data_IF_530187656303
#
_entry.id   IF_530187656303
#
_cell.length_a   1.000
_cell.length_b   1.000
_cell.length_c   1.000
_cell.angle_alpha   90.00
_cell.angle_beta   90.00
_cell.angle_gamma   90.00
#
_symmetry.space_group_name_H-M   'P 1'
#
loop_
_entity.id
_entity.type
_entity.pdbx_description
1 polymer ?
#
# COMPACT_ATOMS: atom_id res chain seq x y z
N UNK A 1 3.29 0.20 12.64
CA UNK A 1 4.10 0.55 11.65
C UNK A 1 3.87 1.87 11.15
N UNK A 2 4.02 3.17 10.71
CA UNK A 2 3.35 4.23 10.27
C UNK A 2 4.30 3.90 8.81
N UNK A 3 3.12 4.66 8.12
CA UNK A 3 4.06 4.88 6.55
C UNK A 3 4.32 6.31 6.23
N UNK A 4 5.35 6.81 5.68
CA UNK A 4 5.99 7.84 5.10
C UNK A 4 4.71 8.72 3.72
N UNK A 5 4.76 9.89 3.89
CA UNK A 5 3.98 10.74 2.81
C UNK A 5 4.58 10.77 1.91
N UNK A 6 5.09 9.61 1.03
CA UNK A 6 6.02 9.20 -0.21
C UNK A 6 4.69 8.33 -1.19
N UNK A 7 3.76 8.26 -0.95
CA UNK A 7 2.85 7.77 -1.96
C UNK A 7 2.86 8.05 -3.26
N UNK A 8 2.77 9.52 -3.21
CA UNK A 8 1.92 9.55 -4.44
C UNK A 8 2.82 10.55 -5.22
N UNK A 9 4.04 10.76 -4.70
CA UNK A 9 5.11 12.01 -5.03
C UNK A 9 5.85 11.09 -6.12
N UNK A 10 6.75 11.69 -6.84
CA UNK A 10 8.10 11.23 -7.47
C UNK A 10 8.91 12.50 -7.62
N UNK A 11 10.17 12.64 -8.19
CA UNK A 11 10.46 13.59 -8.29
C UNK A 11 10.13 14.73 -9.58
N UNK A 12 9.78 13.97 -10.30
CA UNK A 12 9.10 14.91 -11.92
C UNK A 12 8.00 15.85 -10.79
N UNK A 13 7.23 15.38 -10.01
CA UNK A 13 6.22 16.15 -9.34
C UNK A 13 6.80 17.17 -8.29
N UNK A 14 7.73 17.32 -7.89
CA UNK A 14 8.83 18.12 -7.30
C UNK A 14 9.16 19.48 -8.19
N UNK A 15 10.03 18.84 -9.48
CA UNK A 15 10.54 19.49 -10.18
C UNK A 15 9.09 20.39 -11.25
N UNK A 16 8.17 19.93 -11.08
CA UNK A 16 7.00 20.97 -11.74
C UNK A 16 6.65 21.96 -11.18
N UNK A 17 7.09 21.95 -9.67
CA UNK A 17 6.39 23.01 -9.38
C UNK A 17 7.51 23.71 -8.75
N UNK A 18 8.88 23.89 -9.12
CA UNK A 18 9.98 24.70 -9.46
C UNK A 18 11.12 23.95 -8.89
N UNK A 19 11.37 23.00 -8.23
CA UNK A 19 12.33 22.88 -7.11
C UNK A 19 13.34 22.08 -8.50
N UNK A 20 14.66 22.35 -8.01
CA UNK A 20 15.68 21.46 -9.06
C UNK A 20 15.73 20.10 -7.98
N UNK A 21 16.04 19.19 -9.43
CA UNK A 21 16.68 17.73 -9.33
C UNK A 21 17.03 17.25 -8.02
N UNK A 22 18.34 18.21 -7.44
CA UNK A 22 18.20 17.76 -5.99
C UNK A 22 17.91 17.97 -5.49
N UNK A 23 16.71 19.39 -4.93
CA UNK A 23 15.91 19.82 -4.26
C UNK A 23 14.76 18.43 -3.87
N UNK A 24 14.14 17.62 -5.34
CA UNK A 24 13.27 17.21 -5.26
C UNK A 24 13.02 15.65 -4.90
N UNK A 25 15.05 14.78 -5.13
CA UNK A 25 15.51 13.96 -3.95
C UNK A 25 15.76 14.22 -2.87
N UNK A 26 15.86 15.36 -2.42
CA UNK A 26 16.03 15.66 -1.01
C UNK A 26 14.63 16.09 -0.39
N UNK A 27 13.51 16.19 -1.10
CA UNK A 27 12.33 16.39 -0.65
C UNK A 27 11.41 15.00 -0.48
N UNK A 28 11.81 14.39 -1.62
CA UNK A 28 11.52 13.04 -1.32
C UNK A 28 12.20 11.84 0.01
N UNK A 29 13.68 12.06 0.01
CA UNK A 29 14.09 11.35 0.99
C UNK A 29 13.62 11.81 2.39
N UNK A 30 13.14 13.45 2.21
CA UNK A 30 12.80 14.05 3.85
C UNK A 30 11.65 13.28 4.85
N UNK A 31 10.82 12.38 3.24
CA UNK A 31 9.61 12.04 4.02
C UNK A 31 9.54 10.71 5.11
N UNK A 32 10.96 9.95 4.76
CA UNK A 32 11.08 9.16 6.22
C UNK A 32 11.70 9.71 7.30
N UNK A 33 12.03 10.73 7.26
CA UNK A 33 12.78 11.94 8.08
C UNK A 33 11.77 12.49 8.94
N UNK A 34 10.67 12.89 8.45
CA UNK A 34 9.68 13.86 9.19
C UNK A 34 8.79 12.18 9.83
N UNK A 35 9.02 11.17 9.17
CA UNK A 35 7.83 9.87 10.02
C UNK A 35 8.56 9.36 11.05
N UNK A 36 10.33 9.61 11.09
CA UNK A 36 11.10 9.20 12.13
C UNK A 36 10.84 9.62 13.20
N UNK A 37 10.74 11.12 12.88
CA UNK A 37 10.62 12.42 14.41
C UNK A 37 9.10 12.52 15.09
N UNK A 38 8.32 11.50 14.25
CA UNK A 38 6.94 11.43 14.18
C UNK A 38 7.23 10.13 15.73
N UNK A 39 8.18 9.07 15.61
CA UNK A 39 7.97 8.21 16.47
C UNK A 39 9.01 7.55 17.03
N UNK A 40 10.01 8.99 17.11
CA UNK A 40 11.13 9.14 18.03
C UNK A 40 10.73 8.95 19.13
N UNK A 41 11.72 8.00 19.91
CA UNK A 41 11.39 7.03 21.39
C UNK A 41 10.64 6.09 21.57
N UNK A 42 10.30 5.58 20.39
CA UNK A 42 8.97 4.73 20.04
C UNK A 42 9.49 3.44 19.84
N UNK A 43 8.93 2.45 19.81
CA UNK A 43 9.04 0.62 18.87
C UNK A 43 8.48 0.71 17.11
N UNK A 44 7.67 1.52 17.04
CA UNK A 44 7.14 2.10 15.69
C UNK A 44 8.28 1.77 14.48
N UNK A 45 7.84 0.99 13.64
CA UNK A 45 8.39 0.94 12.56
C UNK A 45 8.04 1.90 11.10
N UNK A 46 9.00 2.45 10.61
CA UNK A 46 8.80 3.18 9.54
C UNK A 46 9.05 3.00 8.37
N UNK A 47 7.83 2.81 7.23
CA UNK A 47 7.74 2.15 6.14
C UNK A 47 7.47 3.33 5.00
N UNK A 48 8.50 3.53 4.05
CA UNK A 48 8.40 4.27 2.51
C UNK A 48 7.48 4.21 2.24
N UNK A 49 6.48 4.94 1.76
CA UNK A 49 5.11 4.07 0.98
C UNK A 49 5.14 4.58 -0.39
N UNK A 50 5.01 3.95 -1.14
CA UNK A 50 4.99 3.60 -3.09
C UNK A 50 4.00 3.01 -3.37
N UNK A 51 3.41 3.76 -3.80
CA UNK A 51 1.93 4.01 -4.69
C UNK A 51 2.64 3.49 -6.05
N UNK A 52 1.27 3.37 -6.88
CA UNK A 52 1.75 2.73 -8.78
C UNK A 52 2.05 4.12 -9.36
N UNK A 53 2.97 3.45 -10.49
CA UNK A 53 2.70 5.30 -11.63
C UNK A 53 1.43 5.76 -11.56
N UNK A 54 0.61 4.88 -11.62
CA UNK A 54 -1.07 5.85 -11.84
C UNK A 54 -0.80 6.79 -10.63
N UNK A 55 -0.70 6.49 -9.66
CA UNK A 55 -0.75 7.59 -8.07
C UNK A 55 -0.32 9.28 -8.83
N UNK A 56 1.35 8.83 -9.61
CA UNK A 56 1.46 10.06 -9.85
C UNK A 56 1.15 10.71 -10.92
N UNK A 57 1.11 10.35 -11.42
CA UNK A 57 -0.62 11.08 -12.45
C UNK A 57 -1.52 12.19 -12.09
N UNK A 58 -2.03 11.72 -10.98
CA UNK A 58 -2.81 12.49 -10.34
C UNK A 58 -4.37 12.41 -11.08
N UNK A 59 -4.71 11.40 -11.91
CA UNK A 59 -5.80 11.82 -12.59
C UNK A 59 -7.10 10.41 -12.49
N UNK A 60 -6.65 9.67 -11.47
CA UNK A 60 -7.41 8.24 -10.93
C UNK A 60 -6.76 7.11 -11.32
N UNK A 61 -6.09 6.67 -11.93
CA UNK A 61 -5.38 5.73 -13.08
C UNK A 61 -4.65 4.87 -12.09
N UNK A 62 -4.48 5.17 -10.76
CA UNK A 62 -4.11 4.00 -9.92
C UNK A 62 -5.29 3.21 -9.54
N UNK A 63 -6.42 3.42 -9.87
CA UNK A 63 -7.43 2.68 -9.69
C UNK A 63 -8.15 1.99 -10.91
N UNK A 64 -7.59 2.24 -11.95
CA UNK A 64 -7.80 1.33 -13.42
C UNK A 64 -6.77 0.76 -14.32
N UNK A 65 -4.96 1.28 -13.70
CA UNK A 65 -3.87 0.81 -14.21
C UNK A 65 -3.85 0.94 -15.55
N UNK A 66 -4.90 1.68 -16.53
CA UNK A 66 -4.48 2.64 -17.69
C UNK A 66 -3.72 4.10 -17.32
N UNK A 67 -2.54 3.69 -17.49
CA UNK A 67 -1.49 4.77 -17.48
C UNK A 67 -1.03 5.74 -18.76
N UNK A 68 -1.81 5.06 -19.94
CA UNK A 68 -1.61 5.99 -21.34
C UNK A 68 -0.11 6.17 -21.78
N UNK A 69 1.35 5.43 -21.53
CA UNK A 69 2.41 5.49 -21.44
C UNK A 69 2.84 4.15 -21.57
N UNK A 70 4.69 4.84 -22.10
CA UNK A 70 5.16 3.06 -22.94
C UNK A 70 5.64 2.77 -21.24
N UNK A 71 5.68 1.57 -21.07
CA UNK A 71 6.28 0.69 -20.21
C UNK A 71 7.49 1.36 -19.25
N UNK A 72 8.36 1.23 -20.55
CA UNK A 72 9.76 2.10 -19.92
C UNK A 72 9.82 3.44 -18.68
N UNK A 73 8.74 4.01 -19.34
CA UNK A 73 8.39 5.34 -18.23
C UNK A 73 7.81 5.07 -17.02
N UNK A 74 7.01 3.74 -16.48
CA UNK A 74 6.64 3.08 -15.65
C UNK A 74 8.05 2.45 -14.62
N UNK A 75 9.00 1.46 -15.34
CA UNK A 75 10.02 1.43 -15.11
C UNK A 75 11.40 2.61 -14.43
N UNK A 76 11.45 3.51 -15.46
CA UNK A 76 12.24 4.63 -15.10
C UNK A 76 11.70 5.14 -13.96
N UNK A 77 10.42 5.81 -13.47
CA UNK A 77 9.85 6.03 -12.35
C UNK A 77 10.02 5.45 -11.11
N UNK A 78 9.70 3.62 -11.06
CA UNK A 78 9.99 3.63 -9.93
C UNK A 78 11.22 3.02 -9.50
N UNK A 79 12.32 2.72 -10.60
CA UNK A 79 13.83 2.84 -10.08
C UNK A 79 14.12 4.02 -9.37
N UNK A 80 14.12 5.58 -9.72
CA UNK A 80 14.11 6.50 -9.45
C UNK A 80 13.99 6.52 -8.15
N UNK A 81 12.64 6.32 -7.90
CA UNK A 81 11.99 6.65 -6.58
C UNK A 81 11.98 5.58 -5.74
N UNK A 82 12.51 4.01 -6.06
CA UNK A 82 12.77 3.55 -5.06
C UNK A 82 14.48 3.85 -4.77
N UNK A 83 15.08 3.79 -5.55
CA UNK A 83 16.76 4.58 -5.25
C UNK A 83 16.52 5.35 -4.49
N UNK A 84 15.76 6.27 -4.42
CA UNK A 84 15.95 7.33 -3.05
C UNK A 84 15.33 6.81 -1.73
N UNK A 85 14.10 5.80 -1.82
CA UNK A 85 13.25 5.72 -0.89
C UNK A 85 14.04 4.39 0.17
N UNK A 86 14.74 3.43 -0.50
CA UNK A 86 15.74 2.52 0.20
C UNK A 86 16.78 3.26 0.89
N UNK A 87 17.59 4.50 0.35
CA UNK A 87 18.93 4.63 0.82
C UNK A 87 18.17 6.11 1.93
N UNK A 88 16.92 6.10 2.22
CA UNK A 88 16.05 6.98 3.24
C UNK A 88 16.23 6.56 4.32
N UNK A 89 16.71 5.29 4.67
CA UNK A 89 16.56 5.10 5.86
C UNK A 89 15.39 4.15 6.74
N UNK A 90 14.36 4.14 6.15
CA UNK A 90 12.86 3.82 6.18
C UNK A 90 13.23 1.63 6.55
N UNK A 91 12.73 1.56 8.11
CA UNK A 91 12.63 0.15 8.11
C UNK A 91 12.33 -1.29 7.48
N UNK A 92 11.61 -0.33 6.27
CA UNK A 92 10.49 -1.55 5.53
C UNK A 92 10.01 -0.38 4.13
N UNK A 93 10.05 -1.20 2.87
CA UNK A 93 9.22 -0.52 1.89
C UNK A 93 7.80 -0.84 2.05
N UNK A 94 6.94 0.06 1.78
CA UNK A 94 5.67 -0.19 1.53
C UNK A 94 4.66 -0.28 0.41
N UNK A 95 4.83 -1.41 -0.58
CA UNK A 95 4.20 -1.36 -1.63
C UNK A 95 2.85 -1.44 -1.64
N UNK A 96 2.74 -0.26 -1.75
CA UNK A 96 0.60 -0.03 -1.68
C UNK A 96 -0.40 0.19 -2.85
N UNK A 97 -1.63 -0.16 -2.93
CA UNK A 97 -2.58 0.22 -4.00
C UNK A 97 -2.09 -0.32 -4.93
N UNK A 98 -1.45 -1.55 -5.53
CA UNK A 98 -1.00 -1.88 -6.85
C UNK A 98 -1.99 -2.30 -7.74
N UNK A 99 -2.50 -1.75 -9.12
CA UNK A 99 -3.57 -2.30 -9.86
C UNK A 99 -3.21 -3.52 -10.63
N UNK A 100 -1.96 -3.72 -10.75
CA UNK A 100 -1.30 -4.72 -11.79
C UNK A 100 0.06 -5.55 -11.43
N UNK A 101 -0.33 -6.74 -11.86
CA UNK A 101 0.49 -7.77 -11.40
C UNK A 101 2.03 -7.86 -12.07
N UNK A 102 1.24 -7.26 -13.05
CA UNK A 102 3.14 -6.84 -13.81
C UNK A 102 3.62 -5.60 -13.27
N UNK A 103 3.17 -4.52 -12.78
CA UNK A 103 4.40 -3.98 -12.08
C UNK A 103 4.52 -4.01 -10.72
N UNK A 104 3.83 -5.05 -9.73
CA UNK A 104 4.12 -4.93 -8.58
C UNK A 104 5.71 -5.99 -9.06
N UNK A 105 5.46 -7.03 -10.01
CA UNK A 105 6.33 -7.87 -10.11
C UNK A 105 7.74 -6.74 -10.75
N UNK A 106 7.75 -5.85 -11.33
CA UNK A 106 8.77 -5.15 -11.78
C UNK A 106 9.41 -4.34 -10.55
N UNK A 107 8.71 -3.60 -9.56
CA UNK A 107 8.68 -2.89 -8.37
C UNK A 107 9.45 -4.27 -7.56
N UNK A 108 9.38 -5.59 -7.63
CA UNK A 108 10.34 -6.16 -6.67
C UNK A 108 11.35 -7.04 -7.61
N UNK A 109 11.64 -7.04 -8.84
CA UNK A 109 12.92 -7.12 -9.15
C UNK A 109 13.79 -6.01 -9.03
N UNK A 110 12.96 -4.43 -9.56
CA UNK A 110 14.06 -3.32 -8.56
C UNK A 110 14.71 -3.19 -7.50
N UNK A 111 13.67 -3.89 -6.43
CA UNK A 111 13.99 -4.00 -4.86
C UNK A 111 14.46 -5.11 -4.59
N UNK A 112 15.01 -5.79 -5.56
CA UNK A 112 15.94 -6.97 -5.35
C UNK A 112 17.59 -6.46 -5.87
N UNK A 113 17.54 -5.84 -7.10
CA UNK A 113 18.63 -5.26 -7.48
C UNK A 113 18.88 -4.05 -6.98
N UNK A 114 18.36 -3.25 -5.79
CA UNK A 114 18.75 -2.20 -5.24
C UNK A 114 19.29 -2.72 -3.86
N UNK A 115 18.87 -4.02 -3.41
CA UNK A 115 19.37 -4.62 -2.05
C UNK A 115 18.86 -3.87 -1.32
N UNK A 116 17.04 -3.82 -1.28
CA UNK A 116 16.31 -3.30 -0.17
C UNK A 116 15.94 -3.74 1.09
N UNK A 117 15.16 -2.79 1.97
CA UNK A 117 14.95 -2.97 2.99
C UNK A 117 13.78 -4.05 2.77
N UNK A 118 13.43 -5.27 3.48
CA UNK A 118 12.21 -5.54 3.63
C UNK A 118 10.77 -5.17 2.90
N UNK A 119 10.26 -5.60 2.30
CA UNK A 119 8.72 -5.29 1.88
C UNK A 119 7.80 -5.62 2.14
N UNK A 120 6.52 -4.91 2.30
CA UNK A 120 5.38 -5.90 1.67
C UNK A 120 4.72 -5.16 0.50
N UNK A 121 3.75 -6.05 -0.19
CA UNK A 121 3.22 -5.86 -1.22
C UNK A 121 1.12 -5.62 -1.09
N UNK A 122 1.00 -4.96 -1.38
CA UNK A 122 -0.84 -4.60 -1.16
C UNK A 122 -1.35 -4.41 -2.60
N UNK A 123 -2.66 -5.07 -2.87
CA UNK A 123 -2.92 -4.68 -4.00
C UNK A 123 -4.63 -3.56 -3.81
N UNK A 124 -5.23 -2.99 -4.80
CA UNK A 124 -5.96 -2.30 -4.94
C UNK A 124 -6.93 -3.55 -5.52
N UNK A 125 -7.95 -3.88 -4.78
CA UNK A 125 -9.16 -4.86 -5.61
C UNK A 125 -10.05 -3.76 -6.31
N UNK A 126 -11.01 -4.03 -6.93
CA UNK A 126 -12.40 -3.41 -7.49
C UNK A 126 -13.36 -4.75 -7.05
N UNK A 127 -13.14 -5.56 -6.72
CA UNK A 127 -13.83 -6.71 -6.28
C UNK A 127 -13.42 -7.78 -5.30
N UNK A 128 -14.19 -9.45 -4.93
CA UNK A 128 -13.37 -10.38 -4.63
C UNK A 128 -12.89 -11.24 -5.68
N UNK A 129 -12.55 -10.89 -6.69
CA UNK A 129 -11.91 -11.43 -7.81
C UNK A 129 -10.80 -10.78 -8.58
N UNK A 130 -10.61 -9.73 -8.64
CA UNK A 130 -9.76 -9.34 -9.68
C UNK A 130 -9.38 -7.82 -8.87
N UNK A 131 -8.13 -7.51 -9.37
CA UNK A 131 -7.41 -6.06 -8.99
C UNK A 131 -8.49 -4.61 -9.86
N UNK A 132 -7.90 -4.04 -9.36
CA UNK A 132 -8.46 -2.72 -9.75
C UNK A 132 -8.03 -2.27 -11.76
N UNK A 133 -7.07 -2.87 -12.22
CA UNK A 133 -6.43 -3.09 -13.52
C UNK A 133 -6.64 -4.45 -14.11
N UNK A 134 -8.12 -5.18 -13.41
CA UNK A 134 -8.62 -6.19 -13.62
C UNK A 134 -7.74 -7.80 -13.56
N UNK A 135 -6.87 -8.01 -13.13
CA UNK A 135 -5.78 -8.62 -13.05
C UNK A 135 -6.30 -9.57 -11.80
N UNK A 136 -6.47 -11.13 -12.48
CA UNK A 136 -7.37 -11.95 -11.07
C UNK A 136 -6.77 -12.17 -9.75
N UNK A 137 -6.86 -11.94 -8.35
CA UNK A 137 -6.61 -12.49 -7.60
C UNK A 137 -5.46 -13.42 -7.16
N UNK A 138 -5.23 -14.79 -7.68
CA UNK A 138 -4.08 -15.59 -8.25
C UNK A 138 -2.91 -14.74 -8.59
N UNK A 139 -2.87 -14.01 -10.15
CA UNK A 139 -1.96 -13.41 -10.70
C UNK A 139 -1.56 -12.87 -10.23
N UNK A 140 -2.03 -11.67 -9.35
CA UNK A 140 -1.46 -10.37 -8.51
C UNK A 140 -0.82 -11.32 -7.53
N UNK A 141 -1.19 -11.79 -6.56
CA UNK A 141 -0.55 -12.57 -5.76
C UNK A 141 0.42 -13.70 -6.01
N UNK A 142 0.30 -14.06 -6.84
CA UNK A 142 1.86 -15.17 -7.54
C UNK A 142 2.64 -14.03 -8.02
N UNK A 143 2.50 -13.44 -8.43
CA UNK A 143 3.74 -12.55 -9.19
C UNK A 143 5.00 -12.03 -8.35
N UNK A 144 4.47 -11.89 -6.88
CA UNK A 144 5.34 -11.64 -6.13
C UNK A 144 5.80 -12.61 -5.20
N UNK A 145 5.12 -13.69 -5.12
CA UNK A 145 4.92 -14.79 -3.98
C UNK A 145 6.29 -15.10 -3.68
N UNK A 146 7.29 -15.35 -4.87
CA UNK A 146 8.77 -15.42 -4.45
C UNK A 146 9.63 -14.45 -4.55
N UNK A 147 8.96 -13.20 -4.27
CA UNK A 147 10.05 -11.94 -3.46
C UNK A 147 10.83 -12.71 -2.48
N UNK A 148 12.24 -12.19 -2.24
CA UNK A 148 12.81 -13.16 -1.00
C UNK A 148 12.83 -12.18 0.31
N UNK A 149 12.51 -11.28 0.50
CA UNK A 149 12.37 -10.40 1.46
C UNK A 149 10.72 -9.82 1.79
N UNK A 150 10.15 -10.91 1.38
CA UNK A 150 8.58 -10.30 1.60
C UNK A 150 7.82 -10.55 2.59
N UNK A 151 7.59 -9.41 3.65
CA UNK A 151 7.37 -9.76 4.83
C UNK A 151 5.78 -10.02 4.97
N UNK A 152 4.96 -9.53 4.07
CA UNK A 152 3.37 -9.62 3.70
C UNK A 152 2.79 -9.53 2.24
N UNK A 153 2.05 -9.90 2.15
CA UNK A 153 1.34 -9.76 1.02
C UNK A 153 -0.20 -9.49 1.40
N UNK A 154 -1.43 -8.81 0.46
CA UNK A 154 -2.61 -8.15 0.48
C UNK A 154 -3.57 -7.75 0.14
N UNK A 155 -3.63 -6.58 1.01
CA UNK A 155 -4.82 -5.32 0.45
C UNK A 155 -4.90 -4.40 0.83
N UNK A 156 -4.64 -3.39 0.53
CA UNK A 156 -5.29 -1.71 0.81
C UNK A 156 -6.20 -1.63 -0.07
N UNK A 157 -6.61 0.27 0.62
CA UNK A 157 -7.84 0.87 -0.32
C UNK A 157 -9.05 0.08 -1.06
N UNK A 158 -9.18 -1.05 -0.87
CA UNK A 158 -10.11 -2.00 -1.12
C UNK A 158 -11.91 -1.83 -0.21
N UNK A 159 -12.55 -1.84 -0.84
CA UNK A 159 -13.67 -1.84 0.04
C UNK A 159 -13.78 -2.79 0.89
N UNK A 160 -14.25 -2.61 2.24
CA UNK A 160 -14.58 -3.59 2.95
C UNK A 160 -15.26 -4.64 3.39
N UNK A 161 -15.95 -4.72 2.17
CA UNK A 161 -17.15 -5.94 2.03
C UNK A 161 -16.17 -7.18 1.00
N UNK A 162 -15.55 -6.53 0.76
CA UNK A 162 -14.50 -8.08 -0.31
C UNK A 162 -13.45 -8.61 0.45
N UNK A 163 -12.96 -7.69 1.73
CA UNK A 163 -11.92 -8.31 2.61
C UNK A 163 -11.84 -9.57 3.03
N UNK A 164 -13.21 -10.32 3.71
CA UNK A 164 -13.22 -11.45 4.27
C UNK A 164 -12.74 -12.51 2.56
N UNK A 165 -13.70 -12.38 1.76
CA UNK A 165 -13.65 -13.08 0.14
C UNK A 165 -12.02 -13.16 0.20
N UNK A 166 -11.18 -12.44 -0.05
CA UNK A 166 -9.68 -11.91 -0.64
C UNK A 166 -9.40 -12.42 0.18
N UNK A 167 -9.12 -12.49 1.68
CA UNK A 167 -8.43 -13.05 2.62
C UNK A 167 -8.45 -14.65 2.82
N UNK A 168 -9.77 -14.99 2.56
CA UNK A 168 -9.48 -16.21 2.36
C UNK A 168 -8.89 -17.13 1.02
N UNK A 169 -9.42 -16.12 -0.17
CA UNK A 169 -8.51 -16.68 -1.68
C UNK A 169 -6.97 -16.81 -0.87
N UNK A 170 -6.65 -16.10 -0.63
CA UNK A 170 -4.97 -15.21 -0.44
C UNK A 170 -4.30 -16.18 0.42
N UNK A 171 -5.20 -16.63 1.47
CA UNK A 171 -4.56 -17.18 2.30
C UNK A 171 -4.09 -18.94 1.92
N UNK A 172 -5.45 -19.55 0.82
CA UNK A 172 -4.97 -20.57 0.14
C UNK A 172 -4.01 -20.69 -0.65
N UNK A 173 -3.41 -19.47 -1.66
CA UNK A 173 -2.35 -19.47 -2.70
C UNK A 173 -1.29 -19.45 -1.76
N UNK A 174 -0.85 -18.36 -0.67
CA UNK A 174 0.34 -18.26 0.10
C UNK A 174 0.35 -19.10 1.04
N UNK A 175 1.04 -20.03 1.38
CA UNK A 175 0.99 -20.87 2.51
C UNK A 175 2.63 -20.22 3.17
N UNK A 176 2.15 -19.75 4.57
CA UNK A 176 3.67 -18.86 5.50
C UNK A 176 3.82 -17.58 5.53
N UNK A 177 3.58 -16.92 3.69
CA UNK A 177 3.28 -15.18 4.30
C UNK A 177 1.95 -15.11 4.64
N UNK A 178 2.62 -14.00 5.99
CA UNK A 178 1.60 -13.11 6.71
C UNK A 178 0.99 -11.87 5.64
N UNK A 179 -0.52 -11.85 6.41
CA UNK A 179 -1.47 -11.63 4.95
C UNK A 179 -1.27 -9.69 5.70
N UNK A 180 -1.76 -9.26 4.78
CA UNK A 180 -1.38 -7.61 5.49
C UNK A 180 -3.56 -7.02 5.20
N UNK A 181 -3.55 -6.39 5.50
CA UNK A 181 -5.24 -5.67 5.72
C UNK A 181 -5.33 -4.23 5.71
N UNK A 182 -5.64 -3.46 5.27
CA UNK A 182 -6.34 -1.78 5.21
C UNK A 182 -7.13 -1.06 4.50
N UNK A 183 -8.33 -1.90 4.25
CA UNK A 183 -8.81 -1.22 3.57
C UNK A 183 -9.51 0.17 3.81
N UNK A 184 -10.23 0.38 3.16
CA UNK A 184 -11.13 2.07 2.92
C UNK A 184 -11.86 1.98 4.06
N UNK A 185 -12.85 3.38 4.38
CA UNK A 185 -14.06 3.19 5.11
C UNK A 185 -15.00 2.78 4.76
N UNK A 186 -15.35 1.93 3.39
CA UNK A 186 -16.26 1.72 2.62
C UNK A 186 -17.21 2.75 2.01
N UNK A 187 -16.86 3.63 1.90
CA UNK A 187 -17.51 4.80 1.70
C UNK A 187 -16.95 5.01 0.27
N UNK A 188 -18.18 5.75 -1.00
CA UNK A 188 -17.62 6.19 -2.30
C UNK A 188 -17.13 6.78 -2.06
N UNK A 189 -15.92 7.11 -3.63
CA UNK A 189 -15.71 8.33 -3.57
C UNK A 189 -15.97 8.83 -5.09
N UNK A 190 -16.81 10.59 -4.53
CA UNK A 190 -17.54 11.05 -6.24
C UNK A 190 -16.37 12.14 -6.67
N UNK A 191 -15.76 11.65 -7.71
CA UNK A 191 -14.72 12.53 -8.00
C UNK A 191 -14.71 13.64 -8.98
N UNK A 192 -16.54 13.62 -8.94
CA UNK A 192 -17.16 14.74 -9.65
C UNK A 192 -17.05 15.88 -8.42
N UNK A 193 -17.83 15.43 -7.39
CA UNK A 193 -18.37 16.35 -6.47
C UNK A 193 -17.12 16.07 -5.25
N UNK A 194 -15.74 16.10 -5.43
CA UNK A 194 -14.85 15.84 -4.85
C UNK A 194 -15.37 15.40 -3.44
N UNK A 195 -16.02 14.35 -2.90
CA UNK A 195 -16.76 13.46 -1.50
C UNK A 195 -17.16 12.48 -1.65
N UNK A 196 -16.75 12.17 -0.35
CA UNK A 196 -17.43 10.81 0.46
C UNK A 196 -18.68 11.07 0.37
N UNK A 197 -19.78 9.91 -0.47
CA UNK A 197 -21.10 9.54 -0.74
C UNK A 197 -21.00 7.91 0.01
N UNK A 198 -22.15 7.59 0.80
CA UNK A 198 -22.65 6.10 1.56
C UNK A 198 -22.55 6.18 2.90
N UNK A 199 -22.57 5.22 3.51
CA UNK A 199 -22.32 5.01 5.01
C UNK A 199 -21.55 4.41 5.01
N UNK A 200 -20.47 4.86 5.82
CA UNK A 200 -19.36 4.46 6.80
C UNK A 200 -19.34 2.62 7.16
N UNK A 201 -18.63 1.52 6.90
CA UNK A 201 -18.45 0.60 7.93
C UNK A 201 -17.32 0.91 8.48
N UNK A 202 -17.93 0.23 9.83
CA UNK A 202 -16.83 0.01 10.56
C UNK A 202 -15.96 -1.33 10.74
N UNK A 203 -14.78 -1.08 10.18
CA UNK A 203 -13.79 -1.90 9.88
C UNK A 203 -13.23 -2.55 11.63
N UNK A 204 -13.01 -1.69 12.62
CA UNK A 204 -12.88 -1.75 13.90
C UNK A 204 -13.75 -2.73 15.11
N UNK A 205 -14.62 -3.29 14.21
CA UNK A 205 -15.44 -4.23 15.26
C UNK A 205 -14.45 -5.42 15.78
N UNK A 206 -14.51 -5.43 17.27
CA UNK A 206 -13.88 -7.06 17.47
C UNK A 206 -13.53 -8.17 16.68
N UNK A 207 -15.04 -8.81 16.24
CA UNK A 207 -15.57 -9.72 15.61
C UNK A 207 -14.85 -9.64 13.89
N UNK A 208 -14.69 -8.47 13.59
CA UNK A 208 -14.37 -7.99 12.17
C UNK A 208 -12.61 -8.43 12.20
N UNK A 209 -12.02 -7.81 13.34
CA UNK A 209 -10.41 -7.81 13.21
C UNK A 209 -10.10 -9.28 13.67
N UNK A 210 -11.00 -9.81 14.79
CA UNK A 210 -10.65 -11.66 14.87
C UNK A 210 -11.13 -12.27 13.69
N UNK A 211 -11.90 -12.03 12.70
CA UNK A 211 -12.30 -13.00 11.30
C UNK A 211 -11.18 -12.62 10.25
N UNK A 212 -10.72 -11.39 10.66
CA UNK A 212 -9.41 -11.35 9.49
C UNK A 212 -8.20 -12.26 10.13
N UNK A 213 -7.94 -12.09 10.98
CA UNK A 213 -6.54 -12.70 11.92
C UNK A 213 -7.48 -14.34 12.19
N UNK A 214 -8.47 -14.63 12.04
CA UNK A 214 -9.00 -15.99 11.50
C UNK A 214 -8.52 -16.62 9.98
N UNK A 215 -8.47 -15.29 9.53
CA UNK A 215 -8.02 -15.69 8.00
C UNK A 215 -6.67 -15.73 7.51
N UNK A 216 -6.08 -15.34 8.24
CA UNK A 216 -4.50 -15.09 8.14
C UNK A 216 -3.89 -14.30 8.05
N UNK A 217 -4.72 -12.47 8.44
CA UNK A 217 -4.03 -11.61 8.56
C UNK A 217 -3.24 -11.18 9.95
N UNK A 218 -1.91 -10.81 9.47
CA UNK A 218 -1.10 -10.31 10.64
C UNK A 218 -0.72 -9.06 10.96
N UNK A 219 -0.77 -8.12 9.74
CA UNK A 219 -1.24 -7.06 9.76
C UNK A 219 -2.09 -6.28 9.31
N UNK A 220 -2.71 -5.46 10.46
CA UNK A 220 -4.39 -4.83 10.00
C UNK A 220 -3.99 -3.44 10.22
N UNK A 221 -4.85 -2.56 9.40
CA UNK A 221 -5.04 -1.12 9.80
C UNK A 221 -6.26 -0.27 8.93
N UNK A 222 -5.67 0.88 8.92
CA UNK A 222 -6.98 1.21 8.00
C UNK A 222 -6.24 2.32 6.72
N UNK A 223 -6.63 2.50 5.36
CA UNK A 223 -6.66 3.29 4.12
C UNK A 223 -7.16 4.67 3.98
N UNK A 224 -8.07 5.12 3.15
CA UNK A 224 -9.03 6.48 3.03
C UNK A 224 -10.02 6.23 4.14
N UNK A 225 -10.21 7.47 4.75
CA UNK A 225 -11.42 7.55 5.36
C UNK A 225 -11.11 7.06 6.65
N UNK A 226 -10.46 6.33 7.08
CA UNK A 226 -10.03 5.81 8.35
C UNK A 226 -9.04 6.76 8.94
N UNK A 227 -9.80 7.49 10.12
CA UNK A 227 -9.23 8.48 10.99
C UNK A 227 -7.82 7.42 12.22
N UNK A 228 -7.29 9.02 12.46
CA UNK A 228 -6.88 8.25 13.86
C UNK A 228 -7.45 7.48 15.13
N UNK A 229 -8.54 7.82 15.32
CA UNK A 229 -9.27 7.16 16.08
C UNK A 229 -10.14 5.63 15.43
N UNK A 230 -10.22 5.34 14.60
CA UNK A 230 -10.55 4.47 13.89
C UNK A 230 -9.50 3.31 13.98
N UNK A 231 -7.80 3.91 13.50
CA UNK A 231 -6.59 3.00 14.22
C UNK A 231 -6.40 2.63 15.91
N UNK A 232 -6.82 3.82 16.49
CA UNK A 232 -7.18 2.99 17.85
C UNK A 232 -8.01 2.21 18.30
N UNK A 233 -8.78 2.20 17.80
CA UNK A 233 -10.13 0.91 18.11
C UNK A 233 -9.72 -0.29 17.26
N UNK A 234 -9.15 -0.41 16.32
CA UNK A 234 -8.48 -1.39 15.89
C UNK A 234 -7.18 -2.03 16.98
N UNK A 235 -6.60 -1.24 17.73
CA UNK A 235 -5.52 -1.24 18.19
C UNK A 235 -6.41 -2.57 19.61
N UNK A 236 -7.59 -1.58 20.02
CA UNK A 236 -8.17 -2.05 21.14
C UNK A 236 -8.79 -3.52 20.72
N UNK A 237 -9.76 -3.23 19.85
CA UNK A 237 -9.81 -4.70 18.74
C UNK A 237 -9.34 -5.99 18.81
N UNK A 238 -7.57 -5.53 18.68
CA UNK A 238 -6.42 -6.58 18.67
C UNK A 238 -6.19 -7.07 19.87
N UNK A 239 -6.15 -6.20 20.68
CA UNK A 239 -5.76 -6.31 22.63
C UNK A 239 -7.01 -7.22 23.34
N UNK A 240 -8.25 -7.04 22.78
CA UNK A 240 -9.39 -8.12 22.94
C UNK A 240 -9.32 -9.77 22.48
N UNK A 241 -8.79 -10.05 21.75
CA UNK A 241 -8.70 -11.23 20.49
C UNK A 241 -7.40 -11.80 21.47
N UNK A 242 -7.12 -10.94 22.28
CA UNK A 242 -5.22 -11.94 21.92
C UNK A 242 -5.33 -12.22 23.84
N UNK A 243 -6.38 -11.54 24.59
CA UNK A 243 -7.00 -12.01 26.20
C UNK A 243 -7.22 -13.38 26.06
#
# INVERSE_FOLDING_TARGET
IIATASYQCGTKQFESIGLSAKEARDALASTTTIARRAVEGTSVAVAASVGPFGASLANGSEYNGRYGVEWQQVEDYHREKLAILVDSGADLIAIETIPLADEALLIAEILEELGAPPAWFSFGFADETQTFGLDAVDKAVLSIAGYADLVAIGMNCTHPRYVDSLLASMSELVSGIPLIVYPNHGREWDAVARCWIGDSMSISAAETVKRWVDLGARFIGGCCGVDPLGIADLVTARDSISS
#
